data_IF_115630207773
#
_entry.id   IF_115630207773
#
_cell.length_a   1.000
_cell.length_b   1.000
_cell.length_c   1.000
_cell.angle_alpha   90.00
_cell.angle_beta   90.00
_cell.angle_gamma   90.00
#
_symmetry.space_group_name_H-M   'P 1'
#
loop_
_entity.id
_entity.type
_entity.pdbx_description
1 polymer ?
#
# COMPACT_ATOMS: atom_id res chain seq x y z
N UNK A 1 4.36 -0.20 -2.88
CA UNK A 1 4.93 0.15 -3.93
C UNK A 1 4.33 -0.63 -5.14
N UNK A 2 4.44 -0.77 -6.31
CA UNK A 2 3.94 -1.13 -7.83
C UNK A 2 4.98 -2.38 -8.01
N UNK A 3 4.58 -3.51 -8.22
CA UNK A 3 5.14 -5.02 -8.58
C UNK A 3 5.96 -4.66 -10.05
N UNK A 4 6.70 -5.55 -10.38
CA UNK A 4 7.69 -5.23 -11.23
C UNK A 4 6.80 -5.48 -12.84
N UNK A 5 5.99 -6.37 -12.47
CA UNK A 5 5.12 -6.24 -13.59
C UNK A 5 3.74 -5.65 -13.77
N UNK A 6 3.55 -4.90 -12.84
CA UNK A 6 2.20 -3.61 -12.92
C UNK A 6 3.17 -2.17 -13.12
N UNK A 7 4.00 -1.95 -13.31
CA UNK A 7 5.26 -0.96 -13.74
C UNK A 7 4.47 -0.93 -15.77
N UNK A 8 4.18 -2.10 -16.12
CA UNK A 8 4.22 -1.75 -17.44
C UNK A 8 2.92 -1.73 -17.75
N UNK A 9 1.61 -1.01 -16.75
CA UNK A 9 0.75 -0.98 -17.25
C UNK A 9 0.67 0.33 -17.78
N UNK A 10 -1.22 0.20 -18.56
CA UNK A 10 -1.39 1.75 -19.09
C UNK A 10 -1.60 2.38 -17.81
N UNK A 11 -1.21 3.81 -18.14
CA UNK A 11 -1.95 4.64 -16.99
C UNK A 11 -3.50 4.15 -16.37
N UNK A 12 -4.13 3.90 -17.20
CA UNK A 12 -5.84 3.88 -16.90
C UNK A 12 -5.62 2.69 -15.83
N UNK A 13 -5.12 1.57 -16.05
CA UNK A 13 -5.13 0.41 -15.45
C UNK A 13 -4.10 0.73 -14.05
N UNK A 14 -3.44 1.52 -14.23
CA UNK A 14 -2.86 2.04 -12.75
C UNK A 14 -3.94 2.52 -12.15
N UNK A 15 -4.73 3.49 -12.48
CA UNK A 15 -5.01 4.31 -11.71
C UNK A 15 -6.15 3.38 -10.93
N UNK A 16 -6.63 2.73 -11.69
CA UNK A 16 -7.79 1.46 -11.26
C UNK A 16 -7.72 0.89 -10.34
N UNK A 17 -5.93 0.09 -10.76
CA UNK A 17 -4.98 -0.52 -9.61
C UNK A 17 -5.41 -0.20 -7.76
N UNK A 18 -4.72 1.30 -8.45
CA UNK A 18 -4.64 2.38 -7.41
C UNK A 18 -6.34 2.55 -6.65
N UNK A 19 -7.07 2.22 -7.07
CA UNK A 19 -8.58 2.53 -6.30
C UNK A 19 -9.15 1.12 -5.88
N UNK A 20 -8.69 -0.01 -6.75
CA UNK A 20 -8.89 -1.51 -5.97
C UNK A 20 -7.79 -1.33 -4.99
N UNK A 21 -6.66 -0.86 -4.89
CA UNK A 21 -6.20 -1.83 -3.91
C UNK A 21 -6.40 -0.29 -2.33
N UNK A 22 -6.63 0.60 -2.68
CA UNK A 22 -7.34 0.98 -1.37
C UNK A 22 -8.87 0.71 -0.94
N UNK A 23 -9.42 0.58 -1.51
CA UNK A 23 -10.68 -0.72 -1.07
C UNK A 23 -10.20 -1.73 -0.29
N UNK A 24 -9.33 -2.61 -0.88
CA UNK A 24 -8.82 -3.79 -0.37
C UNK A 24 -8.52 -2.87 1.33
N UNK A 25 -7.82 -2.09 1.31
CA UNK A 25 -6.52 -1.70 2.65
C UNK A 25 -7.95 -1.09 3.74
N UNK A 26 -8.89 -0.42 2.93
CA UNK A 26 -10.95 0.04 3.94
C UNK A 26 -11.59 -0.76 3.54
N UNK A 27 -11.45 -1.99 2.90
CA UNK A 27 -12.15 -2.64 3.33
C UNK A 27 -13.14 -3.27 4.34
N UNK A 28 -13.04 -3.49 5.60
CA UNK A 28 -13.11 -3.40 6.91
C UNK A 28 -14.48 -2.31 7.34
N UNK A 29 -13.95 -1.23 6.86
CA UNK A 29 -14.26 0.39 6.80
C UNK A 29 -15.81 0.40 5.57
N UNK A 30 -15.18 0.52 4.46
CA UNK A 30 -16.08 0.65 3.33
C UNK A 30 -17.19 -0.74 3.18
N UNK A 31 -17.16 -1.51 3.76
CA UNK A 31 -18.36 -2.52 3.79
C UNK A 31 -19.78 -1.91 4.28
N UNK A 32 -20.74 -2.84 3.20
CA UNK A 32 -22.04 -2.32 3.29
C UNK A 32 -22.49 -0.38 3.22
N UNK A 33 -21.06 0.02 2.92
CA UNK A 33 -21.47 1.60 2.95
C UNK A 33 -21.70 2.42 1.38
N UNK A 34 -22.18 3.08 1.23
CA UNK A 34 -21.93 3.99 -0.38
C UNK A 34 -20.59 4.73 -0.21
N UNK A 35 -19.85 4.29 -1.04
CA UNK A 35 -18.55 4.86 -1.45
C UNK A 35 -18.56 5.89 -2.85
N UNK A 36 -18.23 6.96 -2.80
CA UNK A 36 -17.97 7.42 -3.72
C UNK A 36 -16.13 8.09 -4.02
N UNK A 37 -15.93 7.08 -5.03
CA UNK A 37 -14.42 7.65 -5.85
C UNK A 37 -14.30 8.68 -6.49
N UNK A 38 -13.82 9.99 -6.06
CA UNK A 38 -13.11 10.50 -7.53
C UNK A 38 -12.02 10.89 -7.89
N UNK A 39 -11.61 10.06 -8.97
CA UNK A 39 -10.56 9.91 -9.82
C UNK A 39 -10.46 11.26 -11.30
N UNK A 40 -8.69 11.52 -11.24
CA UNK A 40 -8.47 12.47 -11.73
C UNK A 40 -8.60 12.08 -13.31
N UNK A 41 -8.80 11.17 -13.67
CA UNK A 41 -8.90 10.55 -15.15
C UNK A 41 -10.37 9.95 -15.80
N UNK A 42 -10.50 10.62 -16.57
CA UNK A 42 -11.23 10.70 -17.44
C UNK A 42 -12.07 9.43 -17.84
N UNK A 43 -10.81 8.60 -18.33
CA UNK A 43 -11.35 7.30 -19.27
C UNK A 43 -12.01 5.73 -17.49
N UNK A 44 -12.13 6.52 -16.28
CA UNK A 44 -12.52 5.63 -15.24
C UNK A 44 -13.60 5.87 -14.96
N UNK A 45 -14.61 7.04 -15.13
CA UNK A 45 -15.67 7.26 -15.45
C UNK A 45 -16.48 5.80 -15.90
N UNK A 46 -16.03 5.66 -16.76
CA UNK A 46 -17.17 4.97 -18.18
C UNK A 46 -16.47 3.17 -17.80
N UNK A 47 -15.40 2.97 -16.60
CA UNK A 47 -15.23 1.44 -16.39
C UNK A 47 -16.47 0.73 -16.23
N UNK A 48 -17.01 1.27 -15.68
CA UNK A 48 -18.61 0.33 -15.36
C UNK A 48 -19.45 0.23 -16.59
N UNK A 49 -19.13 1.21 -17.51
CA UNK A 49 -20.31 0.77 -18.57
C UNK A 49 -19.86 -0.04 -19.93
N UNK A 50 -18.12 0.52 -19.86
CA UNK A 50 -17.58 -0.13 -20.78
C UNK A 50 -17.82 -1.65 -21.37
N UNK A 51 -18.00 -2.14 -22.33
CA UNK A 51 -18.25 -3.56 -22.69
C UNK A 51 -16.95 -4.44 -22.87
N UNK A 52 -15.93 -4.03 -23.50
CA UNK A 52 -14.64 -4.80 -23.95
C UNK A 52 -13.46 -4.37 -22.80
N UNK A 53 -13.57 -5.45 -21.39
CA UNK A 53 -12.68 -5.31 -20.37
C UNK A 53 -11.86 -6.54 -20.37
N UNK A 54 -10.67 -6.16 -20.29
CA UNK A 54 -9.38 -7.24 -19.94
C UNK A 54 -9.56 -7.98 -19.19
N UNK A 55 -8.97 -8.98 -18.88
CA UNK A 55 -9.15 -10.51 -18.00
C UNK A 55 -8.78 -9.78 -16.83
N UNK A 56 -7.48 -9.07 -16.58
CA UNK A 56 -7.84 -8.05 -15.52
C UNK A 56 -8.21 -7.28 -14.49
N UNK A 57 -8.56 -6.70 -15.77
CA UNK A 57 -10.11 -5.63 -15.22
C UNK A 57 -11.23 -6.18 -15.23
N UNK A 58 -11.99 -7.13 -15.48
CA UNK A 58 -12.84 -7.67 -15.32
C UNK A 58 -12.76 -8.47 -13.87
N UNK A 59 -11.64 -9.16 -13.29
CA UNK A 59 -11.55 -9.56 -11.71
C UNK A 59 -11.50 -8.09 -11.11
N UNK A 60 -10.98 -6.96 -11.45
CA UNK A 60 -11.39 -6.11 -10.52
C UNK A 60 -12.81 -5.59 -10.62
N UNK A 61 -13.36 -5.34 -11.54
CA UNK A 61 -14.94 -5.64 -11.49
C UNK A 61 -15.70 -6.38 -10.30
N UNK A 62 -15.63 -7.57 -10.49
CA UNK A 62 -15.87 -8.51 -9.32
C UNK A 62 -15.64 -7.61 -8.22
N UNK A 63 -14.50 -7.86 -7.80
CA UNK A 63 -14.34 -7.16 -6.56
C UNK A 63 -14.96 -6.07 -6.09
N UNK A 64 -15.13 -5.13 -7.33
CA UNK A 64 -15.90 -3.53 -6.80
C UNK A 64 -17.35 -3.87 -7.26
N UNK A 65 -17.68 -5.16 -7.83
CA UNK A 65 -19.47 -4.92 -7.20
C UNK A 65 -19.73 -5.55 -5.71
N UNK A 66 -18.64 -5.90 -4.94
CA UNK A 66 -18.85 -6.54 -3.69
C UNK A 66 -19.18 -5.18 -2.38
N UNK A 67 -18.67 -3.87 -3.37
CA UNK A 67 -18.82 -2.45 -2.85
C UNK A 67 -19.97 -2.00 -3.54
N UNK A 68 -20.41 -0.67 -2.70
CA UNK A 68 -21.40 0.08 -3.48
C UNK A 68 -20.96 1.37 -4.03
N UNK A 69 -19.82 1.05 -4.82
CA UNK A 69 -18.78 2.28 -5.23
C UNK A 69 -19.51 2.95 -6.69
N UNK A 70 -19.57 4.21 -6.18
CA UNK A 70 -19.44 4.92 -7.37
C UNK A 70 -18.30 5.56 -7.92
N UNK A 71 -17.91 5.13 -8.88
CA UNK A 71 -16.36 6.17 -9.99
C UNK A 71 -17.09 7.81 -10.06
N UNK A 72 -16.45 9.01 -9.70
CA UNK A 72 -17.09 9.91 -10.41
C UNK A 72 -15.53 10.88 -10.77
N UNK A 73 -15.68 11.21 -12.63
CA UNK A 73 -14.56 11.82 -12.78
C UNK A 73 -14.59 13.54 -11.59
N UNK A 74 -13.34 13.62 -11.38
CA UNK A 74 -13.07 15.37 -10.72
C UNK A 74 -11.88 15.98 -11.36
N UNK A 75 -11.91 16.97 -11.98
CA UNK A 75 -10.87 18.14 -12.29
C UNK A 75 -9.71 17.75 -11.57
N UNK A 76 -8.35 18.08 -12.24
CA UNK A 76 -7.29 17.73 -11.33
C UNK A 76 -6.99 18.63 -10.48
N UNK A 77 -7.29 19.96 -10.71
CA UNK A 77 -7.17 21.26 -9.70
C UNK A 77 -7.79 20.56 -8.26
N UNK A 78 -8.64 19.91 -7.86
CA UNK A 78 -9.58 19.37 -6.87
C UNK A 78 -8.21 18.32 -6.07
N UNK A 79 -8.19 17.37 -7.09
CA UNK A 79 -7.57 16.47 -7.17
C UNK A 79 -6.14 15.97 -6.58
N UNK A 80 -5.32 17.39 -6.21
CA UNK A 80 -4.02 18.07 -5.90
C UNK A 80 -3.49 16.99 -4.62
N UNK A 81 -4.17 16.70 -3.61
CA UNK A 81 -3.72 16.25 -2.36
C UNK A 81 -3.86 14.45 -2.92
N UNK A 82 -4.42 13.96 -3.50
CA UNK A 82 -4.29 12.47 -4.07
C UNK A 82 -2.96 12.22 -5.00
N UNK A 83 -2.70 13.43 -5.70
CA UNK A 83 -1.97 13.26 -7.05
C UNK A 83 -0.59 13.50 -5.93
N UNK A 84 -0.31 14.55 -5.02
CA UNK A 84 0.35 14.97 -4.36
C UNK A 84 1.28 13.75 -3.65
N UNK A 85 0.25 13.29 -2.67
CA UNK A 85 0.35 11.92 -1.99
C UNK A 85 0.91 10.85 -2.99
N UNK A 86 0.22 10.49 -4.46
CA UNK A 86 0.93 9.25 -4.99
C UNK A 86 2.50 9.80 -5.26
N UNK A 87 2.91 10.91 -5.55
CA UNK A 87 3.90 11.51 -5.87
C UNK A 87 4.72 11.43 -5.04
N UNK A 88 4.98 11.77 -3.64
CA UNK A 88 5.30 11.80 -2.30
C UNK A 88 5.89 10.15 -1.87
N UNK A 89 4.87 9.39 -1.72
CA UNK A 89 5.50 7.94 -1.89
C UNK A 89 6.68 7.36 -2.79
N UNK A 90 6.79 8.16 -3.89
CA UNK A 90 8.21 7.84 -4.54
C UNK A 90 9.31 8.79 -4.04
N UNK A 91 9.10 9.81 -3.44
CA UNK A 91 10.27 10.50 -2.95
C UNK A 91 10.24 10.09 -1.58
N UNK A 92 9.61 9.50 -0.38
CA UNK A 92 9.88 9.31 0.67
C UNK A 92 10.97 8.33 0.85
N UNK A 93 10.94 7.48 -0.30
CA UNK A 93 12.53 6.30 -0.55
C UNK A 93 12.96 6.90 -1.80
N UNK A 94 12.80 7.96 -2.31
CA UNK A 94 13.95 8.46 -3.92
C UNK A 94 14.75 9.98 -3.25
N UNK A 95 16.15 9.43 -2.92
CA UNK A 95 16.65 10.28 -2.54
C UNK A 95 17.00 11.45 -3.85
N UNK A 96 16.40 11.30 -4.98
CA UNK A 96 16.15 12.07 -6.28
C UNK A 96 16.19 13.62 -5.71
N UNK A 97 15.24 13.95 -4.55
CA UNK A 97 14.95 15.70 -4.56
C UNK A 97 16.27 15.91 -3.56
N UNK A 98 16.91 15.14 -2.93
CA UNK A 98 17.97 15.70 -1.63
C UNK A 98 18.90 15.74 -2.60
N UNK A 99 19.72 17.26 -2.55
CA UNK A 99 20.92 17.64 -2.30
C UNK A 99 22.15 16.32 -2.36
N UNK A 100 23.12 16.06 -2.85
CA UNK A 100 23.95 14.80 -2.71
C UNK A 100 24.43 14.80 -1.11
N UNK A 101 24.68 15.95 -0.36
CA UNK A 101 25.07 16.03 0.26
C UNK A 101 24.29 16.00 1.74
N UNK A 102 22.88 15.81 1.87
CA UNK A 102 21.63 15.01 2.44
C UNK A 102 20.99 13.88 2.49
N UNK A 103 21.71 13.38 1.38
CA UNK A 103 21.76 11.92 1.31
C UNK A 103 21.73 10.83 2.17
N UNK A 104 23.15 10.83 2.72
CA UNK A 104 23.42 9.91 3.86
C UNK A 104 22.80 10.29 5.23
N UNK A 105 22.38 11.48 5.32
CA UNK A 105 21.52 11.44 7.08
C UNK A 105 20.14 10.84 6.63
N UNK A 106 19.87 11.38 5.01
CA UNK A 106 18.33 11.02 5.08
C UNK A 106 18.38 9.04 4.94
N UNK A 107 19.20 8.54 4.09
CA UNK A 107 19.00 7.26 4.59
C UNK A 107 19.30 6.72 6.17
N UNK A 108 20.17 7.63 7.21
CA UNK A 108 20.23 6.89 8.40
C UNK A 108 18.91 7.11 9.48
N UNK A 109 18.17 8.28 8.60
CA UNK A 109 16.53 8.50 9.43
C UNK A 109 16.29 7.18 8.92
N UNK A 110 16.00 7.00 7.61
CA UNK A 110 14.99 6.36 7.36
C UNK A 110 15.36 4.58 8.08
N UNK A 111 16.49 4.55 8.05
CA UNK A 111 17.08 3.11 8.55
C UNK A 111 16.89 2.89 10.12
N UNK A 112 16.92 4.17 10.84
CA UNK A 112 16.12 4.44 12.08
C UNK A 112 14.93 4.39 12.46
N UNK A 113 13.83 4.84 11.42
CA UNK A 113 12.44 4.62 11.31
C UNK A 113 12.03 3.27 11.42
N UNK A 114 12.92 2.74 10.11
CA UNK A 114 12.34 1.05 10.05
C UNK A 114 13.06 0.03 11.11
N UNK A 115 14.16 0.41 12.06
CA UNK A 115 14.26 -0.30 13.34
C UNK A 115 13.76 0.10 14.36
N UNK A 116 13.12 1.25 14.84
CA UNK A 116 12.88 1.61 16.48
C UNK A 116 12.71 2.97 16.18
N UNK A 117 12.08 3.68 15.79
CA UNK A 117 11.86 5.07 15.87
C UNK A 117 10.12 5.05 15.02
N UNK A 118 9.35 6.30 15.46
CA UNK A 118 8.42 6.57 14.95
C UNK A 118 8.37 7.88 14.50
N UNK A 119 8.80 8.66 13.30
CA UNK A 119 8.51 9.82 12.90
C UNK A 119 7.73 10.82 12.65
N UNK A 120 7.44 11.59 13.29
CA UNK A 120 6.16 12.63 13.06
C UNK A 120 6.40 14.05 12.28
N UNK A 121 6.05 14.38 11.08
CA UNK A 121 6.29 15.38 10.92
C UNK A 121 5.46 16.59 11.25
N UNK A 122 6.03 17.55 12.14
CA UNK A 122 5.37 18.44 12.41
C UNK A 122 4.91 19.70 11.78
N UNK A 123 3.25 20.11 11.75
CA UNK A 123 3.12 21.37 10.98
C UNK A 123 3.34 22.45 10.86
N UNK A 124 4.51 22.77 11.81
CA UNK A 124 5.50 23.49 11.65
C UNK A 124 7.12 23.49 10.71
N UNK A 125 6.45 22.31 10.32
CA UNK A 125 8.18 22.00 9.48
C UNK A 125 9.50 21.47 10.12
N UNK A 126 8.92 21.34 11.55
CA UNK A 126 9.96 20.25 11.89
C UNK A 126 9.89 18.86 12.41
N UNK A 127 10.85 18.15 11.77
CA UNK A 127 10.98 16.33 12.58
C UNK A 127 10.72 16.29 14.17
N UNK A 128 9.96 15.96 14.64
CA UNK A 128 9.49 15.43 15.87
C UNK A 128 10.09 13.72 15.82
N UNK A 129 11.31 13.58 16.62
CA UNK A 129 11.16 12.12 16.68
C UNK A 129 11.05 11.60 18.09
N UNK A 130 10.21 10.68 17.94
CA UNK A 130 9.63 10.26 19.25
C UNK A 130 10.38 8.72 19.28
N UNK A 131 10.82 8.56 20.31
CA UNK A 131 11.94 6.97 20.29
C UNK A 131 10.74 6.31 21.36
N UNK A 132 10.27 5.48 20.71
CA UNK A 132 9.59 3.97 21.25
C UNK A 132 10.20 3.19 21.69
N UNK A 133 10.67 2.61 22.32
CA UNK A 133 11.23 1.24 23.04
C UNK A 133 9.87 -0.33 22.66
N UNK A 134 9.88 -0.47 21.59
CA UNK A 134 9.77 -1.65 21.23
C UNK A 134 10.21 -2.64 21.97
N UNK A 135 10.04 -3.66 22.56
CA UNK A 135 10.73 -5.41 22.96
C UNK A 135 10.78 -5.79 21.84
N UNK A 136 12.00 -5.98 21.45
CA UNK A 136 12.83 -7.10 20.48
C UNK A 136 12.33 -8.66 21.06
N UNK A 137 12.16 -8.69 22.30
CA UNK A 137 11.24 -10.39 22.25
C UNK A 137 10.49 -11.11 20.97
N UNK A 138 9.32 -10.19 20.86
CA UNK A 138 8.94 -11.22 19.77
C UNK A 138 9.27 -11.78 18.25
N UNK A 139 10.30 -10.90 18.11
CA UNK A 139 11.36 -11.03 17.11
C UNK A 139 12.67 -12.41 17.23
N UNK A 140 12.90 -12.18 18.56
CA UNK A 140 13.69 -12.97 19.09
C UNK A 140 13.06 -14.40 19.49
N UNK A 141 11.47 -14.49 20.00
CA UNK A 141 11.09 -14.94 19.71
C UNK A 141 10.89 -16.25 18.22
N UNK A 142 10.71 -14.91 17.30
CA UNK A 142 10.40 -15.91 16.20
C UNK A 142 11.29 -16.14 15.11
N UNK A 143 12.81 -15.73 15.59
CA UNK A 143 13.88 -16.07 14.82
C UNK A 143 14.55 -17.11 15.41
N UNK A 144 14.25 -17.36 17.20
CA UNK A 144 14.38 -18.39 17.59
C UNK A 144 13.37 -19.99 17.25
N UNK A 145 12.02 -19.63 16.95
CA UNK A 145 11.15 -20.55 16.30
C UNK A 145 12.08 -21.43 15.16
N UNK A 146 12.47 -20.61 14.16
CA UNK A 146 13.32 -21.49 13.39
C UNK A 146 13.92 -22.24 13.16
N UNK A 147 14.88 -22.32 14.78
CA UNK A 147 15.36 -23.24 14.76
C UNK A 147 15.21 -24.99 15.86
N UNK A 148 13.99 -24.26 16.04
CA UNK A 148 13.41 -25.25 17.06
C UNK A 148 13.03 -26.64 15.90
N UNK A 149 13.41 -27.69 15.60
CA UNK A 149 13.27 -28.75 15.31
C UNK A 149 11.90 -29.21 15.42
N UNK A 150 11.35 -29.27 16.53
CA UNK A 150 9.58 -29.88 16.98
C UNK A 150 8.55 -28.56 16.33
N UNK A 151 9.08 -27.35 16.15
CA UNK A 151 8.05 -26.30 15.28
C UNK A 151 8.25 -26.47 13.78
N UNK A 152 9.75 -26.68 13.28
CA UNK A 152 9.92 -26.96 11.92
C UNK A 152 9.00 -27.97 11.15
N UNK A 153 9.12 -29.43 12.20
CA UNK A 153 8.39 -30.61 11.83
C UNK A 153 7.05 -30.48 11.77
N UNK A 154 6.13 -29.33 13.14
CA UNK A 154 4.66 -28.92 12.79
C UNK A 154 4.31 -28.50 11.53
N UNK A 155 5.51 -27.87 11.02
CA UNK A 155 5.40 -26.46 10.14
C UNK A 155 5.13 -27.25 8.46
N UNK A 156 6.24 -28.48 8.80
CA UNK A 156 6.20 -29.26 7.55
C UNK A 156 4.95 -30.14 7.47
N UNK A 157 4.52 -30.42 8.44
CA UNK A 157 3.21 -31.03 8.42
C UNK A 157 1.96 -30.58 8.17
N UNK A 158 1.56 -29.19 8.34
CA UNK A 158 0.67 -28.29 8.03
C UNK A 158 1.06 -27.78 6.49
N UNK A 159 2.26 -27.75 6.03
CA UNK A 159 2.21 -26.97 4.65
C UNK A 159 1.91 -28.64 3.67
N UNK A 160 2.12 -30.00 4.42
CA UNK A 160 1.32 -30.83 3.57
C UNK A 160 0.29 -31.73 3.98
N UNK A 161 -0.78 -30.33 4.58
CA UNK A 161 -1.84 -31.03 4.58
C UNK A 161 -2.24 -31.96 5.53
N UNK A 162 -1.09 -32.15 6.52
CA UNK A 162 -1.50 -33.44 7.35
C UNK A 162 -2.09 -33.45 8.85
N UNK A 163 -2.32 -31.72 8.96
CA UNK A 163 -2.53 -31.30 10.35
C UNK A 163 -3.80 -32.13 10.26
N UNK A 164 -3.44 -32.83 11.50
CA UNK A 164 -5.09 -33.12 12.16
C UNK A 164 -5.14 -32.04 13.07
N UNK A 165 -6.52 -31.91 13.21
CA UNK A 165 -7.04 -30.84 13.97
C UNK A 165 -7.11 -31.69 15.56
#
# INVERSE_FOLDING_TARGET
QLKVHERNYPTHDLELAAVVFALKIWWHYLYGLKCEVFTGHHSLQHVFTQKDLNLRQRKWMELLKEYDVTIQYYPSKANMVADELSRKVVSMGSLACLSVSKRPLAKEIQTLESKFMQLGISEKCGVLTSIEVRATFIEEIKAKQFKDDSLNALRKKTVCGKAQA
#
